data_IF_061342744842
#
_entry.id   IF_061342744842
#
_cell.length_a   1.000
_cell.length_b   1.000
_cell.length_c   1.000
_cell.angle_alpha   90.00
_cell.angle_beta   90.00
_cell.angle_gamma   90.00
#
_symmetry.space_group_name_H-M   'P 1'
#
loop_
_entity.id
_entity.type
_entity.pdbx_description
1 polymer ?
#
# COMPACT_ATOMS: atom_id res chain seq x y z
N UNK A 1 51.80 -70.56 -14.95
CA UNK A 1 50.56 -70.56 -15.11
C UNK A 1 49.47 -68.97 -14.87
N UNK A 2 48.97 -67.87 -15.00
CA UNK A 2 47.34 -68.40 -16.27
C UNK A 2 47.63 -67.33 -17.31
N UNK A 3 47.05 -67.96 -18.42
CA UNK A 3 46.30 -67.31 -19.52
C UNK A 3 44.87 -66.73 -18.82
N UNK A 4 43.85 -65.93 -19.07
CA UNK A 4 44.09 -65.56 -20.75
C UNK A 4 43.68 -63.91 -20.03
N UNK A 5 43.26 -62.83 -21.77
CA UNK A 5 43.28 -62.87 -22.95
C UNK A 5 43.76 -61.24 -23.48
N UNK A 6 43.16 -60.77 -24.93
CA UNK A 6 43.59 -59.45 -25.14
C UNK A 6 41.75 -58.92 -25.41
N UNK A 7 41.48 -58.21 -25.34
CA UNK A 7 40.02 -57.27 -25.27
C UNK A 7 39.50 -57.63 -26.94
N UNK A 8 38.20 -58.28 -27.14
CA UNK A 8 37.97 -58.42 -27.92
C UNK A 8 36.62 -56.69 -28.98
N UNK A 9 36.66 -56.97 -30.34
CA UNK A 9 36.17 -56.39 -31.14
C UNK A 9 34.46 -55.88 -30.72
N UNK A 10 33.47 -56.01 -29.20
CA UNK A 10 32.83 -55.70 -28.82
C UNK A 10 32.92 -54.66 -27.86
N UNK A 11 33.78 -54.53 -26.95
CA UNK A 11 34.30 -53.48 -26.45
C UNK A 11 34.71 -52.17 -26.95
N UNK A 12 35.36 -51.92 -28.34
CA UNK A 12 35.69 -51.09 -29.18
C UNK A 12 34.59 -50.08 -30.02
N UNK A 13 33.18 -50.07 -29.41
CA UNK A 13 32.10 -49.48 -29.91
C UNK A 13 31.59 -49.02 -29.09
N UNK A 14 32.01 -48.50 -27.94
CA UNK A 14 31.16 -47.53 -26.51
C UNK A 14 31.90 -46.33 -26.86
N UNK A 15 32.45 -46.08 -27.34
CA UNK A 15 33.59 -44.72 -27.71
C UNK A 15 33.29 -43.72 -28.95
N UNK A 16 32.34 -43.54 -29.26
CA UNK A 16 31.85 -42.50 -30.86
C UNK A 16 30.67 -41.96 -30.87
N UNK A 17 30.98 -40.74 -30.01
CA UNK A 17 30.03 -39.26 -30.59
C UNK A 17 30.90 -38.42 -29.78
N UNK A 18 31.77 -37.65 -29.30
CA UNK A 18 32.40 -36.93 -29.70
C UNK A 18 33.22 -36.36 -30.21
N UNK A 19 32.77 -35.36 -31.10
CA UNK A 19 33.60 -34.60 -32.07
C UNK A 19 34.04 -33.51 -31.49
N UNK A 20 35.39 -32.89 -32.16
CA UNK A 20 35.69 -31.20 -32.13
C UNK A 20 34.80 -30.74 -33.20
N UNK A 21 35.03 -29.68 -32.74
CA UNK A 21 34.76 -28.19 -33.25
C UNK A 21 34.49 -26.94 -32.38
N UNK A 22 34.94 -26.11 -32.76
CA UNK A 22 34.33 -24.64 -32.71
C UNK A 22 33.94 -24.06 -31.28
N UNK A 23 33.84 -22.46 -31.53
CA UNK A 23 33.48 -21.23 -30.51
C UNK A 23 32.04 -21.54 -30.54
N UNK A 24 31.16 -22.20 -29.46
CA UNK A 24 29.82 -21.74 -29.05
C UNK A 24 29.96 -21.89 -27.91
N UNK A 25 30.06 -21.20 -26.81
CA UNK A 25 29.24 -21.07 -25.73
C UNK A 25 29.28 -20.01 -24.23
N UNK A 26 29.51 -18.70 -25.09
CA UNK A 26 29.11 -17.17 -24.17
C UNK A 26 28.03 -17.16 -24.42
N UNK A 27 26.79 -17.82 -24.00
CA UNK A 27 25.10 -17.46 -24.69
C UNK A 27 24.53 -17.97 -22.99
N UNK A 28 24.70 -18.00 -22.00
CA UNK A 28 23.91 -18.62 -21.22
C UNK A 28 23.74 -17.79 -20.25
N UNK A 29 24.23 -16.46 -19.52
CA UNK A 29 23.97 -15.12 -18.41
C UNK A 29 24.18 -14.47 -19.27
N UNK A 30 22.93 -13.45 -18.25
CA UNK A 30 22.92 -11.84 -18.79
C UNK A 30 22.34 -11.44 -20.33
N UNK A 31 21.11 -11.30 -20.81
CA UNK A 31 20.25 -10.91 -21.62
C UNK A 31 19.34 -10.74 -20.79
N UNK A 32 19.33 -9.64 -19.65
CA UNK A 32 18.41 -9.39 -18.95
C UNK A 32 18.89 -7.94 -18.65
N UNK A 33 19.99 -7.29 -19.17
CA UNK A 33 20.64 -6.03 -18.41
C UNK A 33 21.60 -5.07 -19.53
N UNK A 34 20.64 -5.49 -20.53
CA UNK A 34 21.60 -4.54 -21.72
C UNK A 34 20.27 -4.35 -22.89
N UNK A 35 19.27 -3.22 -22.29
CA UNK A 35 18.35 -2.63 -23.61
C UNK A 35 18.45 -1.57 -22.72
N UNK A 36 19.09 -0.89 -22.51
CA UNK A 36 18.67 0.58 -22.46
C UNK A 36 19.67 1.09 -23.59
N UNK A 37 18.91 2.04 -24.49
CA UNK A 37 18.80 2.21 -25.66
C UNK A 37 17.68 2.53 -26.59
N UNK A 38 17.44 4.12 -26.55
CA UNK A 38 16.57 4.47 -27.16
C UNK A 38 15.70 5.57 -25.83
N UNK A 39 15.93 6.84 -25.54
CA UNK A 39 14.79 7.83 -24.56
C UNK A 39 14.56 6.79 -22.78
N UNK A 40 13.65 7.61 -21.97
CA UNK A 40 13.43 7.53 -20.84
C UNK A 40 12.46 6.17 -21.21
N UNK A 41 13.20 4.65 -20.54
CA UNK A 41 12.17 3.19 -21.12
C UNK A 41 10.61 3.84 -20.32
N UNK A 42 9.95 2.96 -21.40
CA UNK A 42 8.46 3.24 -20.76
C UNK A 42 7.97 2.84 -19.19
N UNK A 43 7.70 3.57 -18.60
CA UNK A 43 6.60 2.84 -17.13
C UNK A 43 5.72 2.19 -17.14
N UNK A 44 5.15 1.28 -17.46
CA UNK A 44 4.09 0.33 -17.42
C UNK A 44 3.47 -0.07 -16.51
N UNK A 45 2.26 0.93 -16.09
CA UNK A 45 1.64 0.82 -14.77
C UNK A 45 0.02 -0.87 -14.97
N UNK A 46 -0.37 -1.14 -13.70
CA UNK A 46 -1.37 -1.66 -13.33
C UNK A 46 -2.49 -0.93 -12.51
N UNK A 47 -3.39 -0.70 -13.06
CA UNK A 47 -4.48 -0.21 -11.48
C UNK A 47 -5.16 -1.30 -11.52
N UNK A 48 -5.22 -1.77 -9.88
CA UNK A 48 -5.84 -2.43 -9.09
C UNK A 48 -6.74 -2.11 -7.97
N UNK A 49 -7.82 -2.19 -8.35
CA UNK A 49 -9.07 -1.00 -7.29
C UNK A 49 -9.34 -0.01 -8.22
N UNK A 50 -10.17 -0.18 -9.25
CA UNK A 50 -11.04 0.63 -9.89
C UNK A 50 -12.34 1.67 -8.87
N UNK A 51 -11.88 2.25 -7.60
CA UNK A 51 -12.33 3.03 -6.70
C UNK A 51 -12.47 4.09 -7.20
N UNK A 52 -12.86 5.22 -6.02
CA UNK A 52 -12.51 6.67 -6.36
C UNK A 52 -11.14 6.82 -6.03
N UNK A 53 -10.53 6.46 -5.13
CA UNK A 53 -9.15 6.73 -4.41
C UNK A 53 -8.16 6.41 -5.95
N UNK A 54 -8.69 5.04 -6.35
CA UNK A 54 -7.65 4.01 -7.20
C UNK A 54 -7.73 5.18 -8.44
N UNK A 55 -8.47 5.66 -8.83
CA UNK A 55 -9.15 6.67 -9.92
C UNK A 55 -8.03 7.94 -9.59
N UNK A 56 -7.87 8.43 -8.13
CA UNK A 56 -6.94 9.65 -7.77
C UNK A 56 -5.98 8.97 -7.66
N UNK A 57 -5.27 8.05 -7.14
CA UNK A 57 -3.77 7.57 -7.15
C UNK A 57 -3.05 7.68 -8.84
N UNK A 58 -4.51 6.84 -9.51
CA UNK A 58 -4.09 6.53 -11.06
C UNK A 58 -3.97 8.19 -11.97
N UNK A 59 -4.62 9.27 -11.64
CA UNK A 59 -4.25 10.73 -12.12
C UNK A 59 -2.81 10.90 -11.58
N UNK A 60 -2.94 10.72 -10.33
CA UNK A 60 -1.84 11.38 -9.13
C UNK A 60 -0.30 10.89 -9.96
N UNK A 61 -0.40 8.99 -10.40
CA UNK A 61 0.82 8.88 -10.90
C UNK A 61 0.50 9.38 -12.42
N UNK A 62 0.09 9.73 -13.26
CA UNK A 62 -0.10 10.36 -14.58
C UNK A 62 -0.16 11.29 -14.65
N UNK A 63 -0.20 12.16 -13.51
CA UNK A 63 0.49 13.96 -13.13
C UNK A 63 2.28 14.24 -13.27
N UNK A 64 2.81 12.69 -12.89
CA UNK A 64 4.02 12.51 -13.36
C UNK A 64 5.21 12.99 -14.10
N UNK A 65 5.97 13.71 -14.57
CA UNK A 65 6.20 14.09 -15.78
C UNK A 65 7.41 13.36 -15.85
N UNK A 66 7.06 12.40 -16.37
CA UNK A 66 7.73 11.19 -16.37
C UNK A 66 6.98 10.26 -18.26
N UNK A 67 7.87 9.40 -18.59
CA UNK A 67 6.93 8.53 -19.75
C UNK A 67 6.24 7.13 -18.66
N UNK A 68 5.15 7.58 -17.71
CA UNK A 68 4.39 6.48 -17.00
C UNK A 68 3.59 6.52 -17.78
N UNK A 69 3.03 5.35 -18.23
CA UNK A 69 1.46 5.18 -18.49
C UNK A 69 0.71 3.89 -17.99
N UNK A 70 -0.54 4.01 -18.19
CA UNK A 70 -1.60 2.82 -17.09
C UNK A 70 -1.92 1.97 -18.33
N UNK A 71 -1.89 0.67 -18.50
CA UNK A 71 -1.49 -0.41 -19.49
C UNK A 71 -2.42 -1.09 -19.24
N UNK A 72 -2.95 -1.65 -18.29
CA UNK A 72 -3.83 -2.43 -17.82
C UNK A 72 -4.69 -2.16 -16.27
N UNK A 73 -6.06 -2.78 -15.83
CA UNK A 73 -6.80 -2.40 -15.06
C UNK A 73 -7.35 -3.42 -14.27
N UNK A 74 -7.56 -3.96 -13.30
CA UNK A 74 -8.76 -5.13 -12.87
C UNK A 74 -9.46 -4.01 -11.29
N UNK A 75 -10.45 -4.89 -11.51
CA UNK A 75 -11.32 -4.24 -9.98
C UNK A 75 -12.18 -6.01 -10.41
N UNK A 76 -12.53 -6.14 -8.93
CA UNK A 76 -14.28 -7.10 -8.19
C UNK A 76 -15.05 -6.60 -9.35
N UNK A 77 -15.05 -5.63 -9.98
CA UNK A 77 -16.66 -5.18 -10.43
C UNK A 77 -16.38 -4.67 -12.17
N UNK A 78 -17.18 -5.21 -12.68
CA UNK A 78 -17.14 -4.40 -14.38
C UNK A 78 -17.38 -2.92 -14.21
N UNK A 79 -18.50 -2.48 -13.63
CA UNK A 79 -18.85 -1.03 -13.51
C UNK A 79 -17.38 -0.11 -12.90
N UNK A 80 -16.43 -0.49 -12.23
CA UNK A 80 -15.73 0.05 -11.57
C UNK A 80 -14.41 0.29 -12.62
N UNK A 81 -13.89 -0.74 -13.62
CA UNK A 81 -13.48 -0.73 -14.57
C UNK A 81 -13.74 0.29 -15.72
N UNK A 82 -14.93 0.12 -16.24
CA UNK A 82 -15.70 0.46 -17.35
C UNK A 82 -16.15 2.19 -16.63
N UNK A 83 -15.54 2.68 -15.11
CA UNK A 83 -15.39 3.93 -14.73
C UNK A 83 -14.63 4.57 -14.86
N UNK A 84 -13.32 3.61 -15.09
CA UNK A 84 -11.75 4.52 -14.80
C UNK A 84 -11.40 4.21 -16.50
N UNK A 85 -12.36 3.92 -17.53
CA UNK A 85 -11.77 3.29 -18.51
C UNK A 85 -12.10 4.77 -19.49
N UNK A 86 -14.00 5.18 -19.00
CA UNK A 86 -14.59 6.59 -19.37
C UNK A 86 -13.81 8.04 -18.98
N UNK A 87 -13.13 8.04 -17.41
CA UNK A 87 -12.26 8.65 -16.49
C UNK A 87 -11.28 9.20 -17.22
N UNK A 88 -10.51 8.11 -17.91
CA UNK A 88 -9.17 8.75 -18.75
C UNK A 88 -9.33 8.41 -19.93
N UNK A 89 -10.08 8.47 -21.05
CA UNK A 89 -10.49 8.24 -22.33
C UNK A 89 -10.09 9.29 -23.09
N UNK A 90 -9.53 10.17 -22.52
CA UNK A 90 -9.03 11.83 -23.48
C UNK A 90 -7.70 11.58 -22.82
N UNK A 91 -7.02 10.56 -21.80
CA UNK A 91 -5.49 10.58 -21.50
C UNK A 91 -4.64 9.80 -22.08
N UNK A 92 -3.48 10.31 -23.28
CA UNK A 92 -2.94 9.44 -24.13
C UNK A 92 -1.65 8.49 -22.81
N UNK A 93 -2.14 8.67 -21.44
CA UNK A 93 -0.70 7.98 -21.54
C UNK A 93 -1.90 6.49 -20.26
N UNK A 94 -3.36 6.68 -20.48
CA UNK A 94 -3.38 6.07 -20.29
C UNK A 94 -4.17 4.62 -21.62
N UNK A 95 -3.25 4.01 -22.31
CA UNK A 95 -3.37 3.26 -22.91
C UNK A 95 -3.57 1.62 -22.28
N UNK A 96 -5.03 1.10 -22.15
CA UNK A 96 -5.66 0.19 -21.58
C UNK A 96 -6.62 -0.39 -22.90
N UNK A 97 -6.44 -1.40 -23.63
CA UNK A 97 -6.77 -2.44 -24.62
C UNK A 97 -7.94 -3.10 -23.63
N UNK A 98 -9.17 -3.24 -24.88
CA UNK A 98 -10.04 -4.78 -24.09
C UNK A 98 -9.27 -5.83 -23.34
N UNK A 99 -8.50 -6.61 -24.05
CA UNK A 99 -7.89 -7.73 -23.34
C UNK A 99 -7.09 -7.72 -22.07
N UNK A 100 -6.83 -6.34 -21.41
CA UNK A 100 -6.03 -5.77 -20.31
C UNK A 100 -7.06 -4.85 -19.19
N UNK A 101 -8.14 -5.27 -19.77
CA UNK A 101 -9.73 -4.98 -18.51
C UNK A 101 -10.09 -6.32 -18.45
N UNK A 102 -9.65 -6.27 -17.24
CA UNK A 102 -9.57 -7.83 -15.25
C UNK A 102 -10.87 -7.42 -14.94
N UNK A 103 -11.69 -8.29 -14.61
CA UNK A 103 -13.01 -8.14 -13.62
C UNK A 103 -12.80 -9.61 -13.11
N UNK A 104 -13.03 -9.55 -11.78
CA UNK A 104 -13.26 -10.81 -10.96
C UNK A 104 -12.12 -10.88 -9.55
N UNK A 105 -12.19 -11.45 -8.62
CA UNK A 105 -11.33 -11.64 -7.50
C UNK A 105 -9.96 -12.33 -7.70
N UNK A 106 -9.66 -12.56 -8.80
CA UNK A 106 -8.77 -12.88 -9.69
C UNK A 106 -7.92 -11.89 -10.64
N UNK A 107 -8.72 -10.93 -10.81
CA UNK A 107 -7.75 -9.67 -11.43
C UNK A 107 -6.95 -9.40 -11.66
N UNK A 108 -6.52 -8.59 -10.30
CA UNK A 108 -5.06 -8.23 -9.87
C UNK A 108 -4.12 -9.36 -10.37
N UNK A 109 -4.01 -10.76 -10.29
CA UNK A 109 -2.89 -11.43 -11.21
C UNK A 109 -3.29 -11.08 -12.17
N UNK A 110 -3.80 -11.30 -13.20
CA UNK A 110 -3.86 -10.88 -14.90
C UNK A 110 -3.54 -9.76 -14.90
N UNK A 111 -3.69 -8.57 -13.88
CA UNK A 111 -3.19 -7.88 -14.00
C UNK A 111 -1.59 -7.40 -13.90
N UNK A 112 -1.06 -7.74 -13.15
CA UNK A 112 0.56 -7.94 -12.41
C UNK A 112 0.75 -8.82 -13.49
N UNK A 113 0.40 -9.66 -14.48
CA UNK A 113 0.94 -10.63 -15.26
C UNK A 113 0.82 -9.86 -16.95
N UNK A 114 0.56 -8.68 -17.09
CA UNK A 114 0.73 -7.94 -18.23
C UNK A 114 1.89 -7.08 -18.81
N UNK A 115 2.94 -7.86 -18.07
CA UNK A 115 4.32 -7.37 -18.15
C UNK A 115 4.61 -5.80 -17.88
N UNK A 116 3.90 -5.66 -16.74
CA UNK A 116 4.11 -4.19 -16.18
C UNK A 116 5.39 -4.16 -15.35
N UNK A 117 5.69 -2.92 -15.31
CA UNK A 117 7.20 -2.84 -14.12
C UNK A 117 6.76 -2.08 -12.64
N UNK A 118 5.18 -1.76 -12.87
CA UNK A 118 5.02 -1.02 -11.95
C UNK A 118 2.94 -1.78 -11.61
N UNK A 119 2.76 -1.31 -10.11
CA UNK A 119 1.38 -1.60 -9.73
C UNK A 119 0.99 -0.38 -8.57
N UNK A 120 -0.23 0.07 -8.78
CA UNK A 120 -1.32 0.30 -8.20
C UNK A 120 -1.77 -0.25 -7.21
N UNK A 121 -1.88 -0.19 -6.21
CA UNK A 121 -2.91 -0.95 -5.02
C UNK A 121 -3.73 -0.06 -4.35
N UNK A 122 -5.07 -0.30 -4.78
CA UNK A 122 -6.27 1.26 -4.35
C UNK A 122 -7.57 0.15 -3.88
N UNK A 123 -7.52 -0.99 -3.73
CA UNK A 123 -8.28 -2.44 -3.33
C UNK A 123 -8.89 -1.90 -2.36
N UNK A 124 -9.89 -2.75 -1.24
CA UNK A 124 -10.30 -2.14 0.52
C UNK A 124 -8.54 -2.80 1.32
N UNK A 125 -8.44 -2.37 2.30
CA UNK A 125 -7.81 -2.57 2.76
C UNK A 125 -7.01 -4.30 3.28
N UNK A 126 -8.35 -4.63 3.53
CA UNK A 126 -8.43 -6.27 4.07
C UNK A 126 -7.73 -6.79 2.69
N UNK A 127 -7.89 -6.65 1.47
CA UNK A 127 -6.94 -7.94 0.47
C UNK A 127 -5.54 -7.34 0.27
N UNK A 128 -5.36 -6.05 0.78
CA UNK A 128 -3.71 -5.52 0.46
C UNK A 128 -2.46 -6.64 0.74
N UNK A 129 -2.25 -6.79 1.64
CA UNK A 129 -1.11 -7.97 1.80
C UNK A 129 -0.97 -8.84 1.05
N UNK A 130 -2.17 -9.72 0.44
CA UNK A 130 -2.55 -10.22 -0.13
C UNK A 130 -1.94 -10.05 -1.98
N UNK A 131 -2.46 -8.52 -2.36
CA UNK A 131 -2.00 -8.09 -3.49
C UNK A 131 -0.91 -7.75 -3.65
N UNK A 132 0.03 -7.32 -2.77
CA UNK A 132 1.16 -6.73 -2.48
C UNK A 132 2.29 -7.46 -2.14
N UNK A 133 2.20 -9.55 -1.74
CA UNK A 133 2.58 -10.27 -1.63
C UNK A 133 2.69 -10.69 -2.92
N UNK A 134 1.67 -10.62 -3.79
CA UNK A 134 1.64 -11.41 -5.30
C UNK A 134 2.66 -10.44 -6.58
N UNK A 135 2.53 -9.15 -6.21
CA UNK A 135 3.39 -7.54 -6.88
C UNK A 135 4.88 -7.79 -6.76
N UNK A 136 5.35 -8.19 -5.30
CA UNK A 136 6.26 -8.75 -4.74
C UNK A 136 7.47 -10.02 -5.48
N UNK A 137 6.27 -10.63 -5.36
CA UNK A 137 6.37 -12.44 -6.11
C UNK A 137 6.84 -12.14 -7.39
N UNK A 138 6.17 -11.64 -7.83
CA UNK A 138 5.87 -11.57 -9.77
C UNK A 138 6.78 -10.24 -9.72
N UNK A 139 7.98 -9.28 -9.01
CA UNK A 139 9.05 -8.36 -9.32
C UNK A 139 8.48 -7.39 -9.53
N UNK A 140 7.42 -6.92 -9.49
CA UNK A 140 6.79 -5.15 -9.53
C UNK A 140 7.10 -4.56 -8.11
N UNK A 141 7.46 -3.66 -9.18
CA UNK A 141 7.50 -2.44 -8.02
C UNK A 141 5.89 -1.82 -7.38
N UNK A 142 5.89 -0.99 -6.64
CA UNK A 142 4.40 -1.02 -6.01
C UNK A 142 4.25 0.37 -5.39
N UNK A 143 2.86 0.86 -5.94
CA UNK A 143 2.15 2.04 -4.89
C UNK A 143 1.14 1.37 -4.36
N UNK A 144 1.23 1.75 -3.08
CA UNK A 144 -0.49 1.02 -2.23
C UNK A 144 -0.90 2.17 -1.38
N UNK A 145 -2.18 2.44 -1.30
CA UNK A 145 -2.68 3.43 -0.92
C UNK A 145 -2.54 3.40 1.23
N UNK A 146 -2.87 3.97 2.17
CA UNK A 146 -3.17 3.09 3.20
C UNK A 146 -4.51 3.14 3.69
N UNK A 147 -4.74 2.31 4.06
CA UNK A 147 -4.03 1.23 5.43
C UNK A 147 -3.56 -0.07 4.64
N UNK A 148 -2.20 -0.34 4.98
CA UNK A 148 -1.75 -1.84 4.87
C UNK A 148 -2.08 -2.89 5.42
N UNK A 149 -2.89 -3.04 6.07
CA UNK A 149 -3.13 -4.09 6.48
C UNK A 149 -4.85 -3.71 7.88
N UNK A 150 -5.39 -4.74 8.12
CA UNK A 150 -6.57 -4.38 8.83
C UNK A 150 -6.79 -5.44 10.21
N UNK A 151 -5.49 -6.40 10.20
CA UNK A 151 -5.27 -7.16 11.59
C UNK A 151 -4.40 -7.63 11.24
N UNK A 152 -3.85 -8.47 12.85
CA UNK A 152 -2.17 -8.81 12.78
C UNK A 152 -1.87 -9.87 12.10
N UNK A 153 -2.39 -10.90 11.29
CA UNK A 153 -2.30 -11.91 10.15
C UNK A 153 -1.21 -10.84 8.91
N UNK A 154 -2.31 -10.33 8.51
CA UNK A 154 -1.98 -9.43 7.35
C UNK A 154 -0.79 -8.29 7.81
N UNK A 155 -0.67 -7.75 9.21
CA UNK A 155 0.55 -6.93 9.59
C UNK A 155 1.68 -7.85 9.13
N UNK A 156 2.18 -9.23 9.78
CA UNK A 156 2.86 -10.28 9.47
C UNK A 156 3.11 -10.66 8.03
N UNK A 157 2.24 -10.79 7.19
CA UNK A 157 2.22 -11.13 5.94
C UNK A 157 2.98 -9.71 4.94
N UNK A 158 2.78 -8.48 5.74
CA UNK A 158 3.64 -7.24 4.87
C UNK A 158 4.97 -7.59 6.01
N UNK A 159 5.08 -7.83 6.81
CA UNK A 159 6.84 -7.61 7.27
C UNK A 159 7.47 -8.80 6.81
N UNK A 160 6.56 -10.16 5.72
CA UNK A 160 7.45 -10.98 5.09
C UNK A 160 7.64 -10.72 3.78
N UNK A 161 6.30 -9.78 3.28
CA UNK A 161 6.56 -9.18 1.92
C UNK A 161 7.54 -8.04 1.67
N UNK A 162 7.71 -7.05 2.72
CA UNK A 162 8.76 -5.90 2.52
C UNK A 162 10.36 -6.99 2.68
N UNK A 163 10.43 -7.92 3.27
CA UNK A 163 11.81 -8.98 3.43
C UNK A 163 12.14 -9.26 1.79
N UNK A 164 11.12 -9.55 1.09
CA UNK A 164 11.39 -9.69 -0.39
C UNK A 164 11.51 -9.01 -1.41
N UNK A 165 10.74 -7.93 -0.98
CA UNK A 165 11.07 -6.52 -1.68
C UNK A 165 12.54 -6.11 -1.41
N UNK A 166 13.25 -5.81 -0.26
CA UNK A 166 14.66 -5.26 -0.29
C UNK A 166 14.95 -6.49 -0.91
N UNK A 167 14.73 -7.73 -0.39
CA UNK A 167 16.02 -8.73 -1.37
C UNK A 167 15.53 -8.75 -3.31
N UNK A 168 14.92 -7.99 -3.45
CA UNK A 168 14.42 -8.06 -4.92
C UNK A 168 14.78 -6.35 -5.29
N UNK A 169 15.01 -5.89 -4.25
CA UNK A 169 15.43 -4.63 -4.28
C UNK A 169 14.43 -3.48 -4.96
N UNK A 170 13.24 -3.90 -5.04
CA UNK A 170 12.05 -3.53 -5.51
C UNK A 170 12.05 -2.10 -4.65
N UNK A 171 10.60 -0.75 -5.54
CA UNK A 171 10.69 0.33 -5.10
C UNK A 171 9.26 0.38 -4.84
N UNK A 172 8.90 0.55 -3.41
CA UNK A 172 7.33 0.43 -2.75
C UNK A 172 7.18 2.15 -2.18
N UNK A 173 6.27 2.21 -2.51
CA UNK A 173 5.62 4.13 -2.18
C UNK A 173 4.26 3.56 -1.60
N UNK A 174 4.06 4.17 -0.47
CA UNK A 174 2.44 4.30 0.80
C UNK A 174 2.10 5.22 0.21
N UNK A 175 0.52 5.32 0.50
CA UNK A 175 0.05 6.68 0.48
C UNK A 175 -0.28 7.23 1.63
N UNK A 176 0.48 7.44 2.19
CA UNK A 176 0.86 8.41 3.35
C UNK A 176 1.49 9.84 3.22
N UNK A 177 0.73 10.06 2.45
CA UNK A 177 1.31 11.67 2.07
C UNK A 177 1.80 13.26 2.79
N UNK A 178 1.60 12.73 4.07
CA UNK A 178 2.20 13.56 4.38
C UNK A 178 4.02 13.56 4.77
N UNK A 179 4.28 12.41 4.59
CA UNK A 179 6.04 12.29 4.46
C UNK A 179 6.48 13.21 3.20
N UNK A 180 5.10 13.03 2.21
CA UNK A 180 5.95 14.17 1.28
C UNK A 180 5.18 15.82 1.40
N UNK A 181 4.48 16.05 2.23
CA UNK A 181 4.28 17.38 2.22
C UNK A 181 4.77 18.01 3.22
N UNK A 182 5.61 19.20 2.28
CA UNK A 182 6.62 19.94 2.74
C UNK A 182 6.30 21.17 4.08
N UNK A 183 4.99 21.17 4.91
CA UNK A 183 4.79 21.35 5.94
C UNK A 183 5.34 20.46 7.11
N UNK A 184 4.80 18.87 6.75
CA UNK A 184 5.54 18.20 7.32
C UNK A 184 6.59 17.37 7.76
N UNK A 185 7.28 17.80 6.53
CA UNK A 185 8.59 17.45 6.19
C UNK A 185 9.45 18.42 7.61
N UNK A 186 9.23 19.32 7.01
CA UNK A 186 9.26 20.77 7.91
C UNK A 186 9.74 20.50 9.71
N UNK A 187 8.39 20.91 9.73
CA UNK A 187 7.92 20.21 11.02
C UNK A 187 8.69 19.11 11.44
N UNK A 188 9.21 18.02 11.18
CA UNK A 188 9.35 16.89 11.69
C UNK A 188 10.69 16.69 11.91
N UNK A 189 11.56 17.50 10.61
CA UNK A 189 12.58 18.30 10.62
C UNK A 189 13.35 18.69 12.21
N UNK A 190 12.18 19.88 12.58
CA UNK A 190 12.53 20.56 13.83
C UNK A 190 11.89 20.05 14.76
N UNK A 191 11.61 18.68 15.29
CA UNK A 191 11.33 17.65 16.15
C UNK A 191 12.68 16.54 16.47
N UNK A 192 12.56 16.19 15.02
CA UNK A 192 14.11 15.84 15.42
C UNK A 192 15.44 15.99 15.26
N UNK A 193 15.67 17.91 14.98
CA UNK A 193 16.76 18.06 15.45
C UNK A 193 16.28 18.83 17.21
N UNK A 194 15.48 18.26 17.88
CA UNK A 194 15.14 18.48 19.35
C UNK A 194 15.01 19.78 19.56
N UNK A 195 13.85 20.82 18.83
CA UNK A 195 13.31 21.69 19.04
C UNK A 195 12.49 21.98 20.51
N UNK A 196 11.74 20.60 20.41
CA UNK A 196 11.45 20.47 22.25
C UNK A 196 11.78 19.75 23.30
N UNK A 197 13.16 19.76 23.10
CA UNK A 197 13.54 18.64 23.91
C UNK A 197 13.30 17.47 24.14
N UNK A 198 13.26 16.40 25.37
CA UNK A 198 12.74 15.12 25.35
C UNK A 198 11.13 15.53 24.98
N UNK A 199 10.20 14.33 24.16
CA UNK A 199 9.36 14.15 23.94
C UNK A 199 8.49 13.64 25.73
N UNK A 200 7.30 14.29 25.42
CA UNK A 200 6.78 13.75 27.31
C UNK A 200 5.34 12.57 26.71
N UNK A 201 4.77 13.45 26.00
CA UNK A 201 3.63 12.84 24.77
C UNK A 201 3.01 13.30 23.48
N UNK A 202 2.53 12.52 22.78
CA UNK A 202 1.89 13.11 21.18
C UNK A 202 0.87 12.91 21.57
N UNK A 203 -0.44 13.34 20.79
CA UNK A 203 -1.82 13.58 20.43
C UNK A 203 -2.37 13.09 19.39
N UNK A 204 -3.21 12.91 18.84
CA UNK A 204 -3.35 11.70 17.51
C UNK A 204 -5.10 11.98 17.54
N UNK A 205 -5.85 13.18 16.75
CA UNK A 205 -7.46 13.09 16.44
C UNK A 205 -7.72 13.25 15.10
N UNK A 206 -9.01 12.49 14.92
CA UNK A 206 -9.86 12.33 13.33
C UNK A 206 -11.34 12.10 14.10
N UNK A 207 -12.13 13.60 14.85
CA UNK A 207 -13.45 13.54 14.65
C UNK A 207 -13.60 13.73 13.68
N UNK A 208 -14.87 13.39 13.22
CA UNK A 208 -15.89 13.91 11.72
C UNK A 208 -17.06 13.55 11.79
N UNK A 209 -18.37 13.97 10.71
CA UNK A 209 -19.30 13.60 10.64
C UNK A 209 -19.13 11.87 10.37
N UNK A 210 -20.30 11.51 10.32
CA UNK A 210 -20.60 9.84 9.53
C UNK A 210 -20.13 9.71 8.14
N UNK A 211 -19.71 8.95 7.54
CA UNK A 211 -19.54 8.49 6.05
C UNK A 211 -20.39 8.03 5.16
N UNK A 212 -20.20 8.02 4.01
CA UNK A 212 -20.73 7.57 3.11
C UNK A 212 -21.56 5.89 3.40
N UNK A 213 -23.01 5.40 2.84
CA UNK A 213 -23.22 4.22 2.95
C UNK A 213 -24.41 4.10 1.47
N UNK A 214 -24.54 3.17 1.01
CA UNK A 214 -25.35 2.55 0.43
C UNK A 214 -25.69 1.24 0.44
N UNK A 215 -27.55 1.86 0.84
CA UNK A 215 -28.45 0.88 1.17
C UNK A 215 -28.33 -0.06 0.00
N UNK A 216 -29.38 -1.53 0.58
CA UNK A 216 -29.64 -2.35 -0.29
C UNK A 216 -30.07 -2.00 -1.90
N UNK A 217 -31.40 -1.46 -1.40
CA UNK A 217 -31.99 -0.88 -2.93
C UNK A 217 -30.96 0.18 -3.63
N UNK A 218 -30.21 1.04 -3.01
CA UNK A 218 -29.36 1.82 -4.13
C UNK A 218 -28.22 1.08 -4.80
N UNK A 219 -27.97 -0.04 -3.84
CA UNK A 219 -27.15 -1.36 -4.37
C UNK A 219 -27.48 -1.83 -5.62
N UNK A 220 -29.18 -2.23 -5.17
CA UNK A 220 -29.98 -2.85 -6.04
C UNK A 220 -30.29 -2.43 -7.43
N UNK A 221 -30.63 -1.31 -7.15
CA UNK A 221 -31.12 -0.37 -8.28
C UNK A 221 -29.71 -0.21 -9.25
N UNK A 222 -28.53 -0.11 -8.98
CA UNK A 222 -27.48 0.37 -9.48
C UNK A 222 -26.94 -1.46 -10.29
N UNK A 223 -27.11 -2.15 -9.71
CA UNK A 223 -26.65 -4.08 -9.71
C UNK A 223 -27.70 -4.36 -11.09
N UNK A 224 -29.07 -3.66 -10.77
CA UNK A 224 -30.21 -4.26 -11.93
C UNK A 224 -30.97 -5.34 -11.14
N UNK A 225 -30.56 -5.50 -9.79
CA UNK A 225 -31.13 -6.98 -9.28
C UNK A 225 -30.75 -7.02 -8.00
N UNK A 226 -31.28 -7.34 -7.20
CA UNK A 226 -30.55 -7.95 -5.94
C UNK A 226 -29.35 -8.11 -5.38
N UNK A 227 -28.61 -7.37 -4.52
CA UNK A 227 -26.88 -7.84 -4.55
C UNK A 227 -26.96 -9.09 -3.44
N UNK A 228 -25.98 -9.67 -3.66
CA UNK A 228 -25.98 -11.07 -2.72
C UNK A 228 -24.68 -10.20 -1.66
N UNK A 229 -24.90 -10.67 -0.33
CA UNK A 229 -24.45 -10.25 0.67
C UNK A 229 -22.71 -10.09 0.55
N UNK A 230 -22.15 -10.88 -0.45
CA UNK A 230 -20.36 -10.30 -0.77
C UNK A 230 -20.58 -8.76 -1.56
N UNK A 231 -21.39 -8.76 -2.16
CA UNK A 231 -21.31 -7.92 -2.97
C UNK A 231 -22.05 -6.58 -1.94
N UNK A 232 -23.24 -6.47 -1.28
CA UNK A 232 -23.10 -5.83 -0.55
C UNK A 232 -22.03 -5.45 0.35
N UNK A 233 -21.27 -6.37 1.08
CA UNK A 233 -20.55 -5.82 1.59
C UNK A 233 -18.78 -5.20 1.03
N UNK A 234 -18.88 -5.73 -0.24
CA UNK A 234 -17.84 -5.07 -0.82
C UNK A 234 -18.14 -3.62 -1.03
N UNK A 235 -19.27 -3.54 -1.72
CA UNK A 235 -19.61 -1.99 -2.28
C UNK A 235 -19.78 -0.88 -0.92
N UNK A 236 -19.50 -1.78 -0.14
CA UNK A 236 -19.88 -0.85 1.27
C UNK A 236 -18.46 -1.56 2.29
N UNK A 237 -17.50 -1.48 1.38
CA UNK A 237 -16.38 -2.70 2.58
C UNK A 237 -15.88 -1.37 3.81
N UNK A 238 -15.88 -0.21 3.74
CA UNK A 238 -15.60 0.98 4.98
C UNK A 238 -15.89 0.35 6.16
N UNK A 239 -17.48 -0.21 6.01
CA UNK A 239 -18.44 -0.82 7.17
C UNK A 239 -18.24 -2.36 7.51
N UNK A 240 -17.47 -3.00 7.17
CA UNK A 240 -16.93 -4.25 7.53
C UNK A 240 -15.58 -4.62 7.96
N UNK A 241 -15.05 -5.12 9.20
CA UNK A 241 -14.33 -4.87 9.88
C UNK A 241 -13.01 -5.83 9.40
N UNK A 242 -13.42 -6.88 8.44
CA UNK A 242 -12.73 -7.63 7.64
C UNK A 242 -11.79 -7.07 6.20
N UNK A 243 -12.76 -5.87 6.04
CA UNK A 243 -12.19 -4.93 4.78
C UNK A 243 -11.66 -3.86 4.72
N UNK A 244 -11.93 -3.20 6.16
CA UNK A 244 -11.71 -1.71 6.62
C UNK A 244 -11.10 -1.36 7.77
N UNK A 245 -11.45 -2.40 8.77
CA UNK A 245 -10.98 -2.17 10.07
C UNK A 245 -11.10 -1.11 11.10
N UNK A 246 -12.25 -1.09 10.58
CA UNK A 246 -12.84 0.54 11.44
C UNK A 246 -12.07 2.15 10.56
N UNK A 247 -12.69 3.01 11.57
CA UNK A 247 -12.42 4.05 11.21
C UNK A 247 -10.89 4.22 11.52
N UNK A 248 -10.40 3.78 12.95
CA UNK A 248 -9.26 4.05 13.62
C UNK A 248 -8.34 2.98 12.17
N UNK A 249 -8.35 2.45 11.95
CA UNK A 249 -7.48 1.72 10.52
C UNK A 249 -7.73 2.58 9.50
N UNK A 250 -8.67 2.76 8.91
CA UNK A 250 -8.57 3.23 7.59
C UNK A 250 -8.48 5.08 7.73
N UNK A 251 -9.00 5.57 8.23
CA UNK A 251 -8.65 7.73 8.34
C UNK A 251 -7.73 7.89 9.31
N UNK A 252 -7.79 7.23 10.49
CA UNK A 252 -7.17 7.65 11.67
C UNK A 252 -5.55 7.45 11.86
N UNK A 253 -5.40 6.20 10.87
CA UNK A 253 -4.14 5.97 10.75
C UNK A 253 -2.97 7.00 9.97
N UNK A 254 -3.50 7.19 9.41
CA UNK A 254 -2.69 9.04 8.86
C UNK A 254 -1.78 9.86 10.28
N UNK A 255 -3.00 10.12 11.58
CA UNK A 255 -2.53 10.37 12.31
C UNK A 255 -1.82 9.92 13.38
N UNK A 256 -1.98 8.96 13.24
CA UNK A 256 -1.28 7.49 14.20
C UNK A 256 0.44 7.32 13.45
N UNK A 257 0.25 7.77 12.08
CA UNK A 257 1.36 7.31 11.09
C UNK A 257 2.75 8.82 11.47
N UNK A 258 2.12 10.12 11.76
CA UNK A 258 2.75 11.15 12.24
C UNK A 258 3.42 11.37 13.22
N UNK A 259 2.51 10.51 14.46
CA UNK A 259 3.02 9.86 15.76
C UNK A 259 4.01 9.60 15.75
N UNK A 260 3.91 8.16 14.89
CA UNK A 260 4.74 7.20 14.66
C UNK A 260 6.49 8.15 14.56
N UNK A 261 6.32 8.54 13.55
CA UNK A 261 7.21 9.36 13.03
C UNK A 261 7.76 10.37 13.59
N UNK A 262 6.97 10.93 14.54
CA UNK A 262 7.46 12.20 15.48
C UNK A 262 8.29 11.26 16.56
N UNK A 263 8.30 10.33 17.12
CA UNK A 263 8.73 9.02 17.33
C UNK A 263 10.25 8.14 17.14
N UNK A 264 10.29 8.28 15.78
CA UNK A 264 10.98 7.57 14.86
C UNK A 264 12.25 8.98 14.60
N UNK A 265 12.97 8.33 14.42
CA UNK A 265 14.53 8.94 14.55
C UNK A 265 14.65 9.67 13.14
N UNK A 266 14.40 8.75 11.96
CA UNK A 266 14.41 9.12 10.47
C UNK A 266 12.88 8.61 9.86
N UNK A 267 13.00 8.46 8.64
CA UNK A 267 12.62 7.66 7.66
C UNK A 267 13.22 6.32 6.95
N UNK A 268 13.76 5.83 7.90
CA UNK A 268 14.67 4.56 8.14
C UNK A 268 14.30 3.27 9.26
N UNK A 269 14.03 4.38 10.38
CA UNK A 269 13.99 2.99 11.18
C UNK A 269 12.55 3.10 12.01
N UNK A 270 11.00 2.67 11.76
CA UNK A 270 9.54 3.52 11.79
C UNK A 270 9.47 2.88 13.33
N UNK A 271 9.29 3.81 14.32
CA UNK A 271 8.96 3.16 15.56
C UNK A 271 7.37 2.90 15.51
N UNK A 272 7.01 2.24 16.53
CA UNK A 272 5.43 2.20 17.35
C UNK A 272 5.45 2.07 18.44
N UNK A 273 4.03 1.94 19.19
CA UNK A 273 3.69 1.71 20.09
C UNK A 273 3.83 0.20 20.57
N UNK A 274 4.21 -0.13 22.10
CA UNK A 274 4.39 -2.00 21.92
C UNK A 274 2.87 -2.03 22.70
N UNK A 275 2.24 -1.32 23.74
CA UNK A 275 1.22 -1.21 24.23
C UNK A 275 -0.33 -0.28 24.09
N UNK A 276 -1.52 -0.81 24.14
CA UNK A 276 -2.26 0.43 23.93
C UNK A 276 -3.59 -0.36 24.92
N UNK A 277 -4.30 0.89 25.53
CA UNK A 277 -5.48 0.77 26.46
C UNK A 277 -7.08 1.71 25.74
N UNK A 278 -7.84 1.08 25.96
CA UNK A 278 -8.76 1.83 24.65
C UNK A 278 -9.83 1.50 25.43
N UNK A 279 -11.18 2.10 24.94
CA UNK A 279 -12.51 1.99 25.09
C UNK A 279 -12.78 2.32 23.47
N UNK A 280 -13.65 1.68 23.16
CA UNK A 280 -14.92 2.32 21.86
C UNK A 280 -15.89 1.69 21.95
N UNK A 281 -17.17 2.05 20.58
CA UNK A 281 -18.41 1.34 20.93
C UNK A 281 -18.80 2.08 19.80
N UNK A 282 -20.26 1.63 19.90
CA UNK A 282 -20.85 2.01 18.50
C UNK A 282 -21.91 2.65 18.61
N UNK A 283 -22.26 3.99 18.17
CA UNK A 283 -23.30 5.04 18.58
C UNK A 283 -24.24 4.43 17.49
N UNK A 284 -23.68 4.40 16.50
CA UNK A 284 -24.82 4.88 14.96
C UNK A 284 -26.31 4.03 14.99
N UNK A 285 -27.60 4.91 15.36
CA UNK A 285 -28.63 4.50 15.60
C UNK A 285 -29.74 4.01 14.19
N UNK A 286 -28.89 2.91 13.23
CA UNK A 286 -29.60 2.75 11.96
C UNK A 286 -30.42 1.42 12.60
N UNK A 287 -31.23 1.30 12.83
CA UNK A 287 -32.14 -0.13 13.18
C UNK A 287 -32.47 -0.86 12.05
N UNK A 288 -31.57 -2.18 11.95
CA UNK A 288 -31.53 -3.17 11.28
C UNK A 288 -30.18 -3.52 11.09
N UNK A 289 -30.22 -5.24 10.18
CA UNK A 289 -29.04 -6.17 9.73
C UNK A 289 -28.17 -4.77 8.64
N UNK A 290 -28.21 -3.80 8.02
CA UNK A 290 -28.14 -2.93 6.88
C UNK A 290 -27.11 -1.70 7.68
N UNK A 291 -26.16 -1.76 8.48
CA UNK A 291 -24.91 -0.94 8.85
C UNK A 291 -23.26 -1.74 9.10
N UNK A 292 -23.25 -2.54 9.05
CA UNK A 292 -22.00 -3.64 9.01
C UNK A 292 -21.76 -3.39 10.40
N UNK A 293 -20.31 -3.90 10.91
CA UNK A 293 -20.16 -4.42 12.37
C UNK A 293 -18.79 -3.35 12.62
N UNK A 294 -18.23 -2.30 12.42
CA UNK A 294 -17.66 -1.29 12.98
C UNK A 294 -17.75 -0.68 14.02
N UNK A 295 -16.85 -0.52 14.90
CA UNK A 295 -17.14 0.89 15.94
C UNK A 295 -17.11 2.26 15.21
N UNK A 296 -17.95 3.46 15.87
CA UNK A 296 -18.08 4.45 15.29
C UNK A 296 -17.19 5.17 15.75
N UNK A 297 -16.39 4.86 16.98
CA UNK A 297 -15.36 6.03 17.80
C UNK A 297 -14.52 4.84 18.78
N UNK A 298 -13.28 5.35 18.90
CA UNK A 298 -12.45 4.89 19.67
C UNK A 298 -11.88 5.78 20.32
N UNK A 299 -11.06 5.23 21.67
CA UNK A 299 -10.38 6.65 22.48
C UNK A 299 -9.37 5.17 22.79
N UNK A 300 -7.98 6.08 22.60
CA UNK A 300 -6.66 4.71 23.02
C UNK A 300 -5.71 5.61 23.58
N UNK A 301 -5.18 5.53 24.43
CA UNK A 301 -3.94 5.45 25.62
C UNK A 301 -2.41 4.76 24.83
N UNK A 302 -2.28 4.91 23.89
CA UNK A 302 -1.18 3.74 23.73
C UNK A 302 0.60 4.34 24.16
N UNK A 303 1.65 3.35 23.98
CA UNK A 303 3.00 3.35 25.19
C UNK A 303 3.71 3.13 24.12
N UNK A 304 5.05 4.14 23.85
CA UNK A 304 5.99 3.76 23.41
C UNK A 304 7.23 3.11 24.20
N UNK A 305 7.99 2.42 23.66
CA UNK A 305 9.23 1.18 24.43
C UNK A 305 9.72 2.14 25.57
N UNK A 306 9.91 3.23 25.36
CA UNK A 306 10.83 4.57 26.31
C UNK A 306 9.40 4.82 27.32
N UNK A 307 8.63 4.53 27.36
CA UNK A 307 7.30 5.09 28.54
C UNK A 307 6.37 6.37 27.94
N UNK A 308 6.99 6.43 26.71
CA UNK A 308 6.15 7.96 25.96
C UNK A 308 4.92 7.79 25.50
N UNK A 309 4.09 8.64 26.10
CA UNK A 309 2.49 8.36 25.69
C UNK A 309 1.61 8.92 24.57
N UNK A 310 1.15 8.08 23.93
CA UNK A 310 0.13 8.77 22.57
C UNK A 310 -1.09 8.97 23.21
N UNK A 311 -2.01 9.93 22.95
CA UNK A 311 -3.28 10.02 23.02
C UNK A 311 -4.03 9.61 22.05
N UNK A 312 -4.85 8.78 21.61
CA UNK A 312 -5.22 8.93 20.76
C UNK A 312 -7.01 8.72 20.25
N UNK A 313 -7.68 9.77 20.06
CA UNK A 313 -9.25 9.62 19.77
C UNK A 313 -9.60 10.01 18.08
N UNK A 314 -10.38 8.87 17.81
CA UNK A 314 -11.46 9.29 16.44
C UNK A 314 -13.15 8.71 16.41
N UNK A 315 -13.18 9.38 15.72
CA UNK A 315 -14.99 9.20 15.55
C UNK A 315 -15.57 10.16 14.03
N UNK A 316 -16.35 9.15 13.98
CA UNK A 316 -17.68 9.18 13.06
C UNK A 316 -18.80 9.45 12.95
N UNK A 317 -19.20 10.37 13.76
CA UNK A 317 -20.61 10.54 14.43
C UNK A 317 -21.02 12.15 14.06
N UNK A 318 -21.87 11.86 13.42
CA UNK A 318 -22.72 13.30 12.84
C UNK A 318 -22.82 13.79 14.24
N UNK A 319 -22.60 15.53 13.93
CA UNK A 319 -22.81 16.11 14.82
C UNK A 319 -21.35 16.22 16.10
N UNK A 320 -20.59 15.29 15.85
CA UNK A 320 -19.79 15.49 16.83
C UNK A 320 -18.73 16.74 16.39
N UNK A 321 -17.97 17.24 17.58
CA UNK A 321 -16.96 18.42 17.34
C UNK A 321 -15.68 17.41 16.10
N UNK A 322 -15.57 18.34 15.27
CA UNK A 322 -14.62 18.58 14.44
C UNK A 322 -12.90 18.03 14.58
N UNK A 323 -12.26 17.20 14.60
CA UNK A 323 -11.10 17.83 14.91
C UNK A 323 -10.34 16.63 14.24
N UNK A 324 -9.05 16.87 13.11
CA UNK A 324 -8.56 16.18 12.73
C UNK A 324 -6.98 17.22 12.45
N UNK A 325 -6.14 16.68 13.80
CA UNK A 325 -4.68 16.88 14.28
C UNK A 325 -3.94 16.21 14.96
N UNK A 326 -2.65 16.47 15.01
CA UNK A 326 -1.37 16.41 15.56
C UNK A 326 -1.03 16.81 16.20
N UNK A 327 -0.31 16.31 17.28
CA UNK A 327 0.31 17.35 18.23
C UNK A 327 1.54 16.57 19.21
N UNK A 328 3.16 17.23 19.12
CA UNK A 328 3.82 16.93 20.23
C UNK A 328 4.08 17.77 21.42
N UNK A 329 4.57 17.28 22.47
CA UNK A 329 4.59 17.86 23.61
C UNK A 329 6.41 17.28 24.21
N UNK A 330 6.53 18.33 24.05
CA UNK A 330 8.21 18.07 24.47
C UNK A 330 8.53 19.20 25.73
N UNK A 331 9.32 18.85 26.47
CA UNK A 331 10.34 19.63 27.90
C UNK A 331 10.10 20.91 27.71
N UNK A 332 10.61 20.96 26.48
CA UNK A 332 10.94 22.58 25.77
C UNK A 332 10.04 23.29 24.95
N UNK A 333 8.80 22.83 24.69
CA UNK A 333 7.66 23.39 23.50
C UNK A 333 6.79 22.18 23.10
N UNK A 334 5.86 22.55 22.27
CA UNK A 334 5.08 21.68 21.96
C UNK A 334 5.07 22.11 20.08
N UNK A 335 4.71 21.29 19.21
CA UNK A 335 4.59 21.41 17.62
C UNK A 335 2.79 20.83 17.57
N UNK A 336 2.55 21.58 16.75
CA UNK A 336 1.11 20.55 15.72
C UNK A 336 1.57 19.74 14.50
N UNK A 337 3.20 19.20 14.83
CA UNK A 337 3.45 18.38 13.70
C UNK A 337 4.03 18.85 12.62
N UNK A 338 3.58 20.09 12.03
CA UNK A 338 4.38 21.10 10.87
C UNK A 338 4.95 22.37 11.12
N UNK A 339 5.71 22.97 10.73
CA UNK A 339 6.17 24.28 10.06
C UNK A 339 5.50 25.44 8.99
N UNK A 340 6.15 26.23 8.89
CA UNK A 340 5.25 27.24 7.75
C UNK A 340 6.50 26.90 6.02
N UNK A 341 6.39 25.69 5.38
CA UNK A 341 6.65 26.00 4.65
C UNK A 341 5.90 26.50 2.75
N UNK A 342 6.66 26.23 1.55
CA UNK A 342 5.82 26.29 0.23
C UNK A 342 4.65 25.33 0.44
N UNK A 343 4.13 25.25 -0.73
CA UNK A 343 2.99 24.18 -0.83
C UNK A 343 3.30 23.18 -1.62
N UNK A 344 3.46 22.28 -2.35
CA UNK A 344 3.21 20.94 -2.65
C UNK A 344 2.01 20.23 -2.88
N UNK A 345 1.77 19.44 -4.12
CA UNK A 345 0.62 18.75 -4.34
C UNK A 345 1.50 17.14 -3.57
N UNK A 346 1.03 16.84 -2.00
CA UNK A 346 1.26 15.48 -1.61
C UNK A 346 1.14 14.58 -2.38
N UNK A 347 -0.12 14.20 -3.08
CA UNK A 347 -0.56 13.37 -3.82
C UNK A 347 -0.06 12.92 -4.92
N UNK A 348 0.69 14.33 -5.42
CA UNK A 348 1.48 13.83 -6.63
C UNK A 348 3.06 14.13 -6.10
N UNK A 349 3.32 14.10 -5.22
CA UNK A 349 5.27 14.17 -4.99
C UNK A 349 5.41 12.67 -4.39
N UNK A 350 4.27 11.50 -3.97
CA UNK A 350 4.41 10.55 -3.41
C UNK A 350 4.44 9.56 -4.65
N UNK A 351 3.81 9.74 -5.97
CA UNK A 351 3.75 9.27 -6.96
C UNK A 351 5.33 9.64 -7.89
N UNK A 352 5.59 11.02 -8.03
CA UNK A 352 7.02 11.66 -7.96
C UNK A 352 8.25 10.94 -7.35
N UNK A 353 8.46 10.93 -6.21
CA UNK A 353 9.33 10.09 -5.33
C UNK A 353 9.85 8.67 -6.00
N UNK A 354 8.02 7.95 -5.53
CA UNK A 354 8.70 6.46 -6.39
C UNK A 354 9.18 6.61 -7.69
N UNK A 355 8.70 6.99 -8.55
CA UNK A 355 8.95 7.04 -10.17
C UNK A 355 10.34 7.44 -9.93
N UNK A 356 11.00 8.36 -9.36
CA UNK A 356 12.37 8.78 -9.50
C UNK A 356 13.34 7.65 -8.74
N UNK A 357 13.00 7.31 -7.59
CA UNK A 357 13.16 5.85 -7.01
C UNK A 357 13.75 4.58 -8.18
N UNK A 358 12.20 4.55 -9.06
CA UNK A 358 12.86 3.17 -9.79
C UNK A 358 13.39 3.78 -11.09
N UNK A 359 13.65 4.89 -11.42
CA UNK A 359 14.33 5.97 -12.74
C UNK A 359 16.16 5.70 -12.25
N UNK A 360 16.07 5.70 -10.84
CA UNK A 360 17.88 5.74 -10.48
C UNK A 360 17.85 4.66 -10.15
N UNK A 361 16.99 3.76 -10.15
CA UNK A 361 17.59 2.44 -9.21
C UNK A 361 17.57 2.81 -7.26
N UNK A 362 17.54 3.92 -7.36
CA UNK A 362 17.35 4.59 -5.56
C UNK A 362 16.91 3.58 -4.60
N UNK A 363 17.29 3.39 -3.20
CA UNK A 363 16.87 2.29 -2.62
C UNK A 363 15.12 3.71 -1.86
N UNK A 364 14.31 2.87 -2.18
CA UNK A 364 12.70 3.73 -1.83
C UNK A 364 11.91 2.67 -1.47
N UNK A 365 11.22 2.56 0.01
CA UNK A 365 10.85 0.96 0.24
C UNK A 365 9.83 1.99 1.81
N UNK A 366 8.98 2.39 1.47
CA UNK A 366 7.91 2.90 2.26
C UNK A 366 7.23 1.99 3.43
N UNK A 367 7.10 0.56 2.59
CA UNK A 367 6.09 -0.84 2.96
C UNK A 367 6.76 -0.78 4.48
N UNK A 368 7.88 -0.72 5.05
CA UNK A 368 8.19 -0.46 6.27
C UNK A 368 7.26 0.30 7.52
N UNK A 369 7.32 1.56 7.30
CA UNK A 369 6.34 2.60 8.01
C UNK A 369 4.84 2.42 7.30
N UNK A 370 4.49 2.25 6.10
CA UNK A 370 2.73 1.43 6.05
C UNK A 370 2.90 0.25 6.66
N UNK A 371 3.82 -0.85 6.85
CA UNK A 371 3.40 -1.49 8.13
C UNK A 371 2.88 -1.49 9.62
N UNK A 372 4.01 -0.77 9.93
CA UNK A 372 3.94 -0.42 11.24
C UNK A 372 2.81 0.74 12.05
N UNK A 373 2.54 1.80 10.56
CA UNK A 373 1.38 2.83 11.11
C UNK A 373 -0.05 2.06 10.87
N UNK A 374 -0.35 1.07 10.71
CA UNK A 374 -1.07 -0.51 10.17
C UNK A 374 -1.67 -0.92 11.19
N UNK A 375 -0.43 -1.11 11.80
CA UNK A 375 0.20 -1.87 13.56
C UNK A 375 -0.88 -1.08 14.36
N UNK A 376 0.26 0.15 14.16
CA UNK A 376 -0.27 0.96 15.62
C UNK A 376 -1.97 1.04 15.43
N UNK A 377 -2.52 0.99 14.62
CA UNK A 377 -3.71 1.29 14.59
C UNK A 377 -5.02 -0.19 14.73
N UNK A 378 -4.29 -1.50 14.29
CA UNK A 378 -4.97 -2.53 14.24
C UNK A 378 -4.57 -2.79 15.77
N UNK A 379 -3.42 -2.40 16.78
CA UNK A 379 -3.38 -2.66 18.38
C UNK A 379 -4.31 -1.41 18.78
N UNK A 380 -4.49 0.07 18.66
CA UNK A 380 -5.36 0.54 18.62
C UNK A 380 -7.00 -0.50 18.82
N UNK A 381 -7.30 -0.69 18.00
CA UNK A 381 -8.34 -1.68 17.57
C UNK A 381 -8.91 -2.52 18.51
N UNK A 382 -7.89 -3.27 18.88
CA UNK A 382 -7.70 -4.84 19.41
C UNK A 382 -7.62 -4.34 21.27
N UNK A 383 -7.21 -2.95 21.20
CA UNK A 383 -7.54 -2.81 22.52
C UNK A 383 -8.79 -1.86 23.19
N UNK A 384 -9.70 -1.95 22.25
CA UNK A 384 -10.76 -1.26 22.36
C UNK A 384 -12.18 -1.97 22.20
N UNK A 385 -11.67 -3.23 21.62
CA UNK A 385 -12.79 -4.34 21.32
C UNK A 385 -12.97 -5.66 22.46
#
# INVERSE_FOLDING_TARGET
>A
MSDTKRPSRRDFLKSSSVAVAGATLAGGLSIARSAHAAGPDQIKVALIGCGGRGNGAAQNCLNVQDNVKIVAVADAFEHRVRGALNTFKDNERFEVPEERVFVGFDAYQKAIDCGVDMVILATPPGFRPIHYKAAAEAGKHVFMEKPCCVDAPGFRSLMETNKLVDEKGLKVGVGLQRHHQDSYIEGMKQIHDGALGKLMFLRAYWNGGAIWIRDRKGLADMLKREPTEMEYQMNNWYHFCWLCGDHIIEQHVHNLDVCNWAMSNDLTDPVHPVEAVGLGSRRHPYPGKAVGQIFDHHIVEFTYADGTKMFSQCAQIDGCQSNVSEAAHGTEGSSNCQARARGNDPYNQEHVDLVAAIRNDAKYHEGWFGAVSSMTAVLGRMATY
#
